data_IF_519179316525
#
_entry.id   IF_519179316525
#
_cell.length_a   1.000
_cell.length_b   1.000
_cell.length_c   1.000
_cell.angle_alpha   90.00
_cell.angle_beta   90.00
_cell.angle_gamma   90.00
#
_symmetry.space_group_name_H-M   'P 1'
#
loop_
_entity.id
_entity.type
_entity.pdbx_description
1 polymer ?
#
# COMPACT_ATOMS: atom_id res chain seq x y z
N UNK A 1 -3.66 -67.51 40.25
CA UNK A 1 -4.51 -66.28 39.89
C UNK A 1 -4.57 -66.37 38.14
N UNK A 2 -5.12 -67.17 37.79
CA UNK A 2 -6.02 -66.47 36.93
C UNK A 2 -6.46 -65.51 35.88
N UNK A 3 -6.11 -65.61 34.36
CA UNK A 3 -6.73 -66.23 33.49
C UNK A 3 -8.05 -65.27 33.29
N UNK A 4 -8.10 -64.71 31.80
CA UNK A 4 -9.35 -63.81 31.34
C UNK A 4 -9.25 -62.47 31.48
N UNK A 5 -9.85 -62.06 30.23
CA UNK A 5 -10.55 -62.29 29.15
C UNK A 5 -10.28 -61.03 28.20
N UNK A 6 -9.85 -61.32 27.07
CA UNK A 6 -10.53 -61.57 25.65
C UNK A 6 -11.96 -60.87 25.55
N UNK A 7 -12.38 -59.72 24.69
CA UNK A 7 -13.14 -59.58 24.10
C UNK A 7 -12.52 -58.92 22.98
N UNK A 8 -12.18 -59.56 21.86
CA UNK A 8 -13.24 -58.97 20.72
C UNK A 8 -13.57 -57.78 20.13
N UNK A 9 -12.64 -56.93 19.39
CA UNK A 9 -12.82 -57.07 17.89
C UNK A 9 -14.91 -57.54 17.32
N UNK A 10 -15.34 -56.62 16.69
CA UNK A 10 -16.65 -56.18 15.82
C UNK A 10 -17.82 -55.69 17.02
N UNK A 11 -17.39 -54.24 16.40
CA UNK A 11 -19.05 -53.35 16.06
C UNK A 11 -18.43 -53.11 15.14
N UNK A 12 -18.09 -52.32 13.97
CA UNK A 12 -18.85 -52.38 12.95
C UNK A 12 -19.98 -51.60 12.93
N UNK A 13 -19.93 -50.72 11.50
CA UNK A 13 -20.77 -49.75 11.27
C UNK A 13 -21.38 -48.39 12.21
N UNK A 14 -21.49 -47.29 11.47
CA UNK A 14 -22.32 -46.31 11.29
C UNK A 14 -21.27 -45.00 11.94
N UNK A 15 -20.58 -44.38 11.48
CA UNK A 15 -19.97 -43.23 11.02
C UNK A 15 -20.27 -42.09 9.79
N UNK A 16 -21.17 -41.40 9.71
CA UNK A 16 -22.26 -41.43 8.69
C UNK A 16 -21.65 -40.18 7.70
N UNK A 17 -22.17 -40.52 6.08
CA UNK A 17 -21.69 -40.14 5.40
C UNK A 17 -22.32 -38.59 5.18
N UNK A 18 -22.24 -37.61 5.78
CA UNK A 18 -22.47 -36.39 5.22
C UNK A 18 -21.80 -35.57 4.45
N UNK A 19 -21.70 -36.17 3.34
CA UNK A 19 -21.51 -35.29 2.08
C UNK A 19 -22.66 -34.38 1.87
N UNK A 20 -22.31 -32.98 2.32
CA UNK A 20 -23.24 -31.91 2.08
C UNK A 20 -23.51 -32.12 0.67
N UNK A 21 -24.83 -32.60 -0.32
CA UNK A 21 -25.15 -31.89 -0.77
C UNK A 21 -25.37 -30.63 -1.26
N UNK A 22 -24.64 -30.06 -2.29
CA UNK A 22 -24.70 -29.29 -2.73
C UNK A 22 -25.79 -28.63 -3.86
N UNK A 23 -27.00 -27.96 -4.06
CA UNK A 23 -27.78 -28.35 -5.15
C UNK A 23 -27.12 -27.93 -6.65
N UNK A 24 -26.87 -28.53 -7.37
CA UNK A 24 -26.20 -28.57 -8.81
C UNK A 24 -27.03 -27.16 -9.29
N UNK A 25 -26.22 -26.06 -9.69
CA UNK A 25 -27.00 -24.82 -10.58
C UNK A 25 -27.76 -25.40 -11.57
N UNK A 26 -29.24 -24.85 -11.56
CA UNK A 26 -30.13 -25.02 -12.81
C UNK A 26 -29.75 -24.12 -14.39
N UNK A 27 -29.62 -24.52 -15.49
CA UNK A 27 -29.36 -23.97 -16.62
C UNK A 27 -30.59 -22.66 -16.90
N UNK A 28 -30.54 -21.73 -16.38
CA UNK A 28 -31.07 -20.58 -17.07
C UNK A 28 -31.61 -20.77 -18.07
N UNK A 29 -32.97 -20.33 -18.71
CA UNK A 29 -33.08 -20.72 -19.95
C UNK A 29 -32.81 -19.41 -21.26
N UNK A 30 -32.40 -19.41 -22.18
CA UNK A 30 -32.02 -18.38 -23.11
C UNK A 30 -32.94 -17.59 -23.68
N UNK A 31 -33.83 -16.61 -23.33
CA UNK A 31 -34.99 -15.62 -24.23
C UNK A 31 -34.11 -15.13 -25.43
N UNK A 32 -34.62 -16.00 -26.37
CA UNK A 32 -34.33 -15.55 -27.88
C UNK A 32 -35.70 -14.87 -28.29
N UNK A 33 -35.52 -14.03 -29.48
CA UNK A 33 -36.16 -13.32 -29.96
C UNK A 33 -36.89 -12.02 -29.32
N UNK A 34 -35.99 -10.82 -30.47
CA UNK A 34 -36.06 -10.91 -31.82
C UNK A 34 -36.71 -9.40 -31.88
N UNK A 35 -35.84 -9.50 -33.76
CA UNK A 35 -36.55 -8.65 -34.85
C UNK A 35 -36.50 -7.24 -34.78
N UNK A 36 -35.51 -6.89 -35.80
CA UNK A 36 -36.10 -5.75 -37.17
C UNK A 36 -36.03 -4.42 -36.14
N UNK A 37 -35.52 -3.15 -37.57
CA UNK A 37 -34.86 -3.50 -38.86
C UNK A 37 -34.20 -1.90 -39.13
N UNK A 38 -32.86 -1.75 -40.04
CA UNK A 38 -33.05 -0.91 -40.99
C UNK A 38 -33.12 0.94 -40.52
N UNK A 39 -32.39 1.47 -41.28
CA UNK A 39 -31.74 1.47 -42.10
C UNK A 39 -30.18 1.83 -42.51
N UNK A 40 -29.31 2.02 -43.16
CA UNK A 40 -28.27 2.48 -43.65
C UNK A 40 -29.14 3.50 -45.38
N UNK A 41 -28.73 5.09 -45.55
CA UNK A 41 -27.65 4.60 -45.97
C UNK A 41 -26.40 5.65 -46.09
N UNK A 42 -25.67 5.89 -46.80
CA UNK A 42 -24.53 6.94 -46.92
C UNK A 42 -24.89 8.45 -47.21
N UNK A 43 -24.17 9.14 -47.03
CA UNK A 43 -24.11 10.21 -48.07
C UNK A 43 -23.01 11.41 -47.18
N UNK A 44 -22.05 10.97 -48.65
CA UNK A 44 -20.96 12.31 -48.46
C UNK A 44 -20.25 13.70 -48.07
N UNK A 45 -19.68 13.26 -47.26
CA UNK A 45 -18.53 14.25 -47.98
C UNK A 45 -18.46 15.90 -47.34
N UNK A 46 -17.18 16.56 -46.67
CA UNK A 46 -17.33 18.23 -46.95
C UNK A 46 -15.71 17.44 -45.95
N UNK A 47 -14.62 17.41 -46.84
CA UNK A 47 -13.32 18.15 -45.82
C UNK A 47 -13.17 19.88 -46.03
N UNK A 48 -13.20 20.49 -44.79
CA UNK A 48 -11.70 21.29 -45.00
C UNK A 48 -11.84 22.20 -43.87
N UNK A 49 -10.74 22.88 -42.94
CA UNK A 49 -10.75 22.86 -41.60
C UNK A 49 -10.46 24.22 -41.89
N UNK A 50 -11.19 25.24 -40.80
CA UNK A 50 -10.12 26.38 -40.35
C UNK A 50 -10.83 26.61 -38.42
N UNK A 51 -9.58 26.89 -37.79
CA UNK A 51 -9.44 27.91 -36.83
C UNK A 51 -10.65 27.82 -35.85
N UNK A 52 -9.50 27.10 -34.69
CA UNK A 52 -9.96 27.66 -33.09
C UNK A 52 -8.82 27.74 -32.39
N UNK A 53 -8.07 28.61 -32.51
CA UNK A 53 -7.04 28.60 -31.61
C UNK A 53 -7.18 28.63 -29.92
N UNK A 54 -6.99 27.29 -29.68
CA UNK A 54 -6.65 26.71 -27.97
C UNK A 54 -5.73 27.87 -27.62
N UNK A 55 -5.93 28.20 -26.30
CA UNK A 55 -4.80 29.39 -25.61
C UNK A 55 -3.64 28.22 -25.29
N UNK A 56 -2.81 28.67 -25.63
CA UNK A 56 -1.45 28.17 -24.89
C UNK A 56 -1.15 27.65 -23.55
N UNK A 57 -1.64 26.60 -23.13
CA UNK A 57 -1.21 26.45 -21.71
C UNK A 57 0.20 26.25 -21.66
N UNK A 58 0.62 27.10 -20.71
CA UNK A 58 1.98 27.36 -20.31
C UNK A 58 2.11 25.70 -19.57
N UNK A 59 2.07 24.99 -20.15
CA UNK A 59 2.20 23.67 -19.64
C UNK A 59 4.05 23.23 -18.56
N UNK A 60 4.30 24.59 -18.20
CA UNK A 60 5.30 24.31 -17.35
C UNK A 60 5.86 22.86 -16.55
N UNK A 61 6.49 21.71 -17.53
CA UNK A 61 6.44 20.64 -16.84
C UNK A 61 7.32 21.11 -16.04
N UNK A 62 6.98 20.64 -14.75
CA UNK A 62 7.96 20.37 -13.64
C UNK A 62 9.61 19.89 -13.94
N UNK A 63 10.64 20.76 -13.54
CA UNK A 63 12.08 20.03 -14.26
C UNK A 63 11.84 18.62 -13.31
N UNK A 64 12.68 17.77 -13.66
CA UNK A 64 12.78 16.72 -13.38
C UNK A 64 13.87 16.54 -12.68
N UNK A 65 14.10 17.17 -11.69
CA UNK A 65 15.21 17.04 -10.39
C UNK A 65 14.68 15.73 -9.22
N UNK A 66 15.64 14.65 -9.41
CA UNK A 66 15.96 13.92 -8.72
C UNK A 66 15.52 13.97 -7.32
N UNK A 67 14.91 13.53 -6.56
CA UNK A 67 13.97 13.62 -5.14
C UNK A 67 15.38 13.90 -3.96
N UNK A 68 16.31 14.99 -4.38
CA UNK A 68 17.43 15.59 -3.48
C UNK A 68 16.49 15.97 -2.04
N UNK A 69 17.22 15.05 -1.17
CA UNK A 69 16.87 15.06 0.13
C UNK A 69 18.14 16.13 0.88
N UNK A 70 18.65 17.08 0.06
CA UNK A 70 19.49 17.89 0.64
C UNK A 70 18.98 18.77 1.77
N UNK A 71 19.24 17.58 3.41
CA UNK A 71 18.56 18.49 4.43
C UNK A 71 19.12 19.57 4.88
N UNK A 72 18.11 20.80 5.30
CA UNK A 72 18.58 21.84 5.64
C UNK A 72 19.47 21.89 6.75
N UNK A 73 21.10 22.79 5.96
CA UNK A 73 21.92 23.45 7.09
C UNK A 73 21.48 24.03 7.87
N UNK A 74 20.76 24.09 8.90
CA UNK A 74 21.58 24.92 10.38
C UNK A 74 20.63 26.53 10.23
N UNK A 75 19.50 26.19 9.36
CA UNK A 75 18.34 27.07 9.39
C UNK A 75 16.98 27.47 10.78
N UNK A 76 16.79 27.53 11.46
CA UNK A 76 15.82 27.76 12.61
C UNK A 76 14.63 26.93 12.02
N UNK A 77 14.76 25.81 12.50
CA UNK A 77 13.61 24.74 11.88
C UNK A 77 12.45 25.20 13.05
N UNK A 78 11.43 25.93 12.62
CA UNK A 78 10.15 25.56 13.29
C UNK A 78 9.81 24.26 13.27
N UNK A 79 9.17 23.88 14.58
CA UNK A 79 9.08 22.54 14.65
C UNK A 79 7.87 22.37 14.13
N UNK A 80 7.53 21.22 13.30
CA UNK A 80 5.93 20.97 12.58
C UNK A 80 5.99 21.40 11.39
N UNK A 81 6.76 22.26 10.64
CA UNK A 81 7.23 22.39 9.26
C UNK A 81 7.96 21.38 8.55
N UNK A 82 7.13 20.42 7.32
CA UNK A 82 8.02 20.00 6.34
C UNK A 82 9.19 20.43 5.47
N UNK A 83 10.34 20.70 5.88
CA UNK A 83 11.79 21.44 4.69
C UNK A 83 12.00 20.40 4.00
N UNK A 84 11.58 19.41 3.88
CA UNK A 84 12.09 18.61 2.16
C UNK A 84 11.77 18.53 1.37
N UNK A 85 11.65 18.07 0.02
CA UNK A 85 11.25 17.36 -1.03
C UNK A 85 10.76 15.86 -0.48
N UNK A 86 11.75 14.79 0.48
CA UNK A 86 11.32 14.06 0.73
C UNK A 86 10.12 13.49 1.49
N UNK A 87 9.91 15.00 2.47
CA UNK A 87 8.70 15.00 3.55
C UNK A 87 7.51 15.53 2.17
N UNK A 88 7.71 16.18 1.65
CA UNK A 88 6.93 16.68 0.75
C UNK A 88 5.98 15.42 -0.15
N UNK A 89 6.68 14.62 -0.29
CA UNK A 89 6.54 13.41 -1.07
C UNK A 89 5.99 12.77 -0.17
N UNK A 90 6.44 12.56 1.12
CA UNK A 90 5.29 10.94 1.76
C UNK A 90 4.27 11.76 2.45
N UNK A 91 3.80 13.29 2.66
CA UNK A 91 2.43 14.18 2.63
C UNK A 91 2.00 13.51 1.52
N UNK A 92 2.22 13.87 0.47
CA UNK A 92 1.31 13.96 -1.45
C UNK A 92 1.19 12.70 -1.49
N UNK A 93 1.43 11.24 -1.03
CA UNK A 93 1.91 10.23 -1.03
C UNK A 93 0.46 9.64 0.14
N UNK A 94 0.81 10.38 1.18
CA UNK A 94 -0.61 10.06 2.54
C UNK A 94 -1.75 10.81 1.94
N UNK A 95 -1.82 11.32 1.12
CA UNK A 95 -2.83 12.31 0.93
C UNK A 95 -3.60 11.91 -0.54
N UNK A 96 -2.93 11.29 -1.42
CA UNK A 96 -3.78 11.09 -2.50
C UNK A 96 -3.92 9.63 -2.70
N UNK A 97 -5.31 9.26 -2.38
CA UNK A 97 -6.40 8.15 -2.42
C UNK A 97 -6.02 6.89 -3.33
N UNK A 98 -5.39 6.97 -4.21
CA UNK A 98 -4.10 5.63 -4.84
C UNK A 98 -2.69 6.21 -4.76
N UNK A 99 -1.90 5.74 -3.75
CA UNK A 99 -0.42 5.79 -4.46
C UNK A 99 -0.50 4.67 -5.64
N UNK A 100 -1.30 3.76 -5.78
CA UNK A 100 -0.68 2.99 -7.55
C UNK A 100 -0.55 3.87 -8.42
N UNK A 101 -0.93 5.29 -8.38
CA UNK A 101 -0.54 5.99 -9.18
C UNK A 101 1.02 6.61 -8.99
N UNK A 102 1.22 6.76 -8.06
CA UNK A 102 2.85 7.49 -7.46
C UNK A 102 3.49 5.84 -7.83
N UNK A 103 3.96 6.05 -9.30
CA UNK A 103 5.50 5.05 -9.39
C UNK A 103 6.36 5.18 -8.74
N UNK A 104 7.06 4.77 -8.33
CA UNK A 104 8.32 5.03 -7.85
C UNK A 104 8.60 5.94 -8.07
N UNK A 105 9.96 6.77 -7.31
CA UNK A 105 10.17 8.03 -7.35
C UNK A 105 10.82 8.15 -9.45
N UNK A 106 10.32 9.13 -10.19
CA UNK A 106 11.37 8.99 -11.54
C UNK A 106 12.65 9.27 -11.06
N UNK A 107 13.58 8.38 -11.09
CA UNK A 107 15.03 8.64 -10.56
C UNK A 107 15.60 7.88 -9.37
N UNK A 108 16.88 8.54 -9.35
CA UNK A 108 17.44 7.39 -7.89
C UNK A 108 17.24 8.36 -6.86
N UNK A 109 16.50 7.77 -6.26
CA UNK A 109 16.28 8.23 -4.84
C UNK A 109 17.17 7.92 -3.59
N UNK A 110 17.59 9.23 -3.46
CA UNK A 110 19.12 9.20 -2.41
C UNK A 110 18.65 8.64 -0.82
N UNK A 111 19.84 7.80 -0.64
CA UNK A 111 19.90 7.58 0.88
C UNK A 111 18.89 8.68 2.10
N UNK A 112 19.43 9.68 1.97
CA UNK A 112 18.94 10.77 2.76
C UNK A 112 17.02 10.75 3.10
N UNK A 113 16.37 10.98 1.87
CA UNK A 113 15.17 10.57 1.36
C UNK A 113 14.67 8.76 1.75
N UNK A 114 15.23 8.00 1.84
CA UNK A 114 14.81 6.91 2.12
C UNK A 114 14.96 6.74 3.57
N UNK A 115 16.20 7.88 4.23
CA UNK A 115 15.73 7.35 5.72
C UNK A 115 14.57 8.14 6.08
N UNK A 116 14.20 9.37 5.83
CA UNK A 116 13.44 9.50 6.15
C UNK A 116 11.64 9.51 6.59
N UNK A 117 11.79 8.94 4.98
CA UNK A 117 10.69 7.72 4.96
C UNK A 117 10.71 6.67 5.74
N UNK A 118 11.58 5.65 6.39
CA UNK A 118 12.05 4.80 7.39
C UNK A 118 11.47 5.39 8.28
N UNK A 119 12.02 6.34 8.84
CA UNK A 119 11.78 7.08 10.03
C UNK A 119 10.21 7.10 10.10
N UNK A 120 9.92 7.70 9.66
CA UNK A 120 7.87 8.27 9.45
C UNK A 120 7.11 7.15 9.34
N UNK A 121 7.93 6.11 8.58
CA UNK A 121 7.28 4.47 8.78
C UNK A 121 6.95 4.08 10.40
N UNK A 122 8.45 3.99 10.26
CA UNK A 122 8.44 3.56 12.24
C UNK A 122 7.71 4.30 13.19
N UNK A 123 7.62 5.65 13.24
CA UNK A 123 6.95 6.42 13.73
C UNK A 123 5.26 6.32 13.54
N UNK A 124 4.73 6.13 12.60
CA UNK A 124 3.59 5.66 12.44
C UNK A 124 3.23 4.72 12.77
N UNK A 125 3.75 3.64 12.48
CA UNK A 125 3.78 2.13 13.54
C UNK A 125 3.84 2.03 14.53
N UNK A 126 4.82 2.58 15.45
CA UNK A 126 4.72 2.57 17.24
C UNK A 126 3.58 3.69 17.36
N UNK A 127 2.85 4.60 16.65
CA UNK A 127 1.25 5.18 17.02
C UNK A 127 0.11 4.14 16.83
N UNK A 128 0.48 2.83 15.68
CA UNK A 128 -0.47 2.23 15.87
C UNK A 128 -0.52 0.86 16.58
N UNK A 129 0.60 0.63 16.93
CA UNK A 129 0.65 -0.88 17.47
C UNK A 129 1.76 -0.29 18.73
N UNK A 130 1.43 -1.31 19.58
CA UNK A 130 2.07 -1.45 20.72
C UNK A 130 3.21 -2.24 20.74
N UNK A 131 4.29 -2.04 21.26
CA UNK A 131 5.58 -3.60 21.46
C UNK A 131 4.73 -5.07 21.45
N UNK A 132 3.96 -5.31 22.26
CA UNK A 132 3.47 -6.49 22.61
C UNK A 132 2.04 -6.80 21.64
N UNK A 133 2.15 -6.00 20.48
CA UNK A 133 0.51 -6.56 19.74
C UNK A 133 0.77 -7.28 18.92
N UNK A 134 -0.79 -8.61 19.00
CA UNK A 134 -0.70 -9.75 19.05
C UNK A 134 -0.18 -10.09 17.15
N UNK A 135 0.43 -10.95 16.47
CA UNK A 135 0.77 -10.63 15.54
C UNK A 135 -0.43 -10.91 14.88
N UNK A 136 -1.46 -11.57 15.10
CA UNK A 136 -2.51 -12.04 14.20
C UNK A 136 -3.27 -10.32 13.64
N UNK A 137 -2.96 -9.59 14.66
CA UNK A 137 -3.44 -8.11 14.58
C UNK A 137 -2.96 -7.19 13.10
N UNK A 138 -1.07 -7.73 13.70
CA UNK A 138 -0.78 -7.18 12.43
C UNK A 138 -0.68 -7.24 10.99
N UNK A 139 -0.51 -8.69 11.09
CA UNK A 139 -1.03 -9.11 9.77
C UNK A 139 -2.54 -9.09 9.48
N UNK A 140 -3.48 -8.85 10.37
CA UNK A 140 -5.09 -8.37 9.33
C UNK A 140 -4.48 -6.51 8.72
N UNK A 141 -4.42 -5.72 9.59
CA UNK A 141 -3.75 -4.57 9.36
C UNK A 141 -2.86 -4.62 7.84
N UNK A 142 -1.62 -5.23 8.03
CA UNK A 142 -0.98 -5.45 6.58
C UNK A 142 -1.41 -6.43 5.65
N UNK A 143 -2.24 -7.22 5.60
CA UNK A 143 -3.05 -7.37 5.03
C UNK A 143 -4.12 -6.44 4.05
N UNK A 144 -4.54 -5.89 4.61
CA UNK A 144 -5.93 -4.92 4.42
C UNK A 144 -4.95 -3.92 3.34
N UNK A 145 -4.18 -3.51 4.05
CA UNK A 145 -3.14 -2.34 3.12
C UNK A 145 -2.32 -2.95 2.06
N UNK A 146 -2.18 -4.25 1.80
CA UNK A 146 -1.77 -4.53 1.02
C UNK A 146 -2.62 -4.86 0.24
N UNK A 147 -4.03 -5.29 0.28
CA UNK A 147 -5.31 -5.43 -0.64
C UNK A 147 -5.43 -4.31 -1.05
N UNK A 148 -5.53 -2.86 -0.49
CA UNK A 148 -6.31 -1.71 -0.71
C UNK A 148 -4.55 -1.16 -1.97
N UNK A 149 -3.66 -1.80 -1.72
CA UNK A 149 -2.74 -1.31 -2.78
C UNK A 149 -2.06 -2.35 -3.51
N UNK A 150 -3.20 -3.72 -4.02
CA UNK A 150 -2.76 -4.51 -4.83
C UNK A 150 -1.90 -4.27 -6.25
N UNK A 151 -2.26 -3.21 -6.40
CA UNK A 151 -1.42 -3.04 -8.25
C UNK A 151 0.02 -2.91 -7.89
N UNK A 152 0.27 -2.71 -6.50
CA UNK A 152 1.58 -2.49 -6.36
C UNK A 152 2.59 -3.79 -6.18
N UNK A 153 1.73 -5.12 -5.56
CA UNK A 153 2.03 -6.17 -5.90
C UNK A 153 3.16 -6.71 -4.72
N UNK A 154 2.98 -5.69 -3.43
CA UNK A 154 3.76 -6.20 -2.42
C UNK A 154 3.84 -7.58 -1.62
N UNK A 155 4.44 -7.94 -0.87
CA UNK A 155 4.75 -9.57 -0.69
C UNK A 155 4.09 -9.35 1.09
N UNK A 156 3.15 -9.41 1.17
CA UNK A 156 2.71 -9.00 2.63
C UNK A 156 3.31 -9.87 3.71
N UNK A 157 4.23 -10.91 3.28
CA UNK A 157 5.22 -11.81 5.16
C UNK A 157 6.47 -10.40 4.54
N UNK A 158 7.19 -9.78 4.20
CA UNK A 158 7.73 -8.57 3.86
C UNK A 158 7.70 -7.53 4.44
N UNK A 159 6.49 -6.91 4.00
CA UNK A 159 5.71 -5.68 4.42
C UNK A 159 5.50 -6.30 6.28
N UNK A 160 4.86 -7.31 6.57
CA UNK A 160 4.63 -7.94 8.19
C UNK A 160 6.20 -7.73 9.01
N UNK A 161 7.07 -8.29 8.36
CA UNK A 161 8.56 -8.08 8.70
C UNK A 161 8.84 -6.20 9.19
N UNK A 162 8.23 -6.13 8.12
CA UNK A 162 9.13 -4.71 8.35
C UNK A 162 8.20 -3.35 9.45
N UNK A 163 7.16 -4.19 9.41
CA UNK A 163 6.24 -3.02 10.86
C UNK A 163 6.80 -3.90 12.24
N UNK A 164 7.22 -5.74 12.29
CA UNK A 164 7.84 -5.74 12.99
C UNK A 164 9.35 -5.52 13.56
N UNK A 165 10.13 -4.64 12.45
CA UNK A 165 11.19 -4.32 12.90
C UNK A 165 11.29 -3.08 13.24
N UNK A 166 10.15 -1.80 12.57
CA UNK A 166 9.58 -1.08 13.46
C UNK A 166 9.39 -0.70 14.76
N UNK A 167 8.99 -2.07 15.37
CA UNK A 167 8.07 -2.18 16.87
C UNK A 167 9.69 -2.75 17.76
N UNK A 168 10.67 -2.64 16.75
CA UNK A 168 11.95 -3.08 17.90
C UNK A 168 12.46 -4.82 17.75
N UNK A 169 11.28 -5.45 17.07
CA UNK A 169 11.89 -7.35 16.84
C UNK A 169 12.74 -7.15 15.70
N UNK A 170 13.77 -8.43 16.50
CA UNK A 170 14.69 -8.77 15.49
C UNK A 170 14.20 -9.84 14.69
N UNK A 171 13.96 -9.49 13.49
CA UNK A 171 13.63 -9.62 11.82
C UNK A 171 14.44 -9.62 10.62
N UNK A 172 15.06 -10.93 10.20
CA UNK A 172 15.81 -10.15 9.03
C UNK A 172 15.37 -9.62 7.98
N UNK A 173 15.22 -8.66 7.83
CA UNK A 173 14.80 -7.52 6.78
C UNK A 173 15.98 -7.23 6.04
N UNK A 174 17.30 -7.58 5.90
CA UNK A 174 18.70 -7.61 4.70
C UNK A 174 18.58 -8.22 3.64
N UNK A 175 17.89 -9.18 3.52
CA UNK A 175 17.65 -9.62 2.04
C UNK A 175 16.10 -9.23 1.75
N UNK A 176 15.25 -8.16 2.25
CA UNK A 176 14.56 -7.82 0.97
C UNK A 176 14.70 -6.65 -0.02
N UNK A 177 14.32 -6.76 -0.97
CA UNK A 177 14.66 -6.12 -2.31
C UNK A 177 14.43 -3.75 -1.87
N UNK A 178 15.51 -3.20 -2.10
CA UNK A 178 15.20 -1.90 -2.00
C UNK A 178 14.29 -1.72 -2.53
N UNK A 179 13.36 -1.88 -4.05
CA UNK A 179 12.55 -1.20 -4.31
C UNK A 179 11.13 -1.87 -3.60
N UNK A 180 10.74 -2.92 -2.78
CA UNK A 180 9.69 -3.59 -2.00
C UNK A 180 10.13 -2.45 -0.36
N UNK A 181 11.22 -2.38 -0.20
CA UNK A 181 11.16 -1.67 1.25
C UNK A 181 10.70 -0.31 1.20
N UNK A 182 11.13 0.36 0.13
CA UNK A 182 10.84 1.69 -0.60
C UNK A 182 8.70 1.58 -0.81
N UNK A 183 8.58 0.75 -1.51
CA UNK A 183 6.88 0.68 -1.59
C UNK A 183 6.51 0.56 -0.36
N UNK A 184 6.88 -0.36 0.62
CA UNK A 184 6.32 -0.87 1.37
C UNK A 184 6.42 0.65 2.73
N UNK A 185 7.36 1.12 2.79
CA UNK A 185 7.29 2.22 3.95
C UNK A 185 6.38 3.34 3.09
N UNK A 186 6.21 3.59 2.02
CA UNK A 186 5.47 4.47 1.37
C UNK A 186 3.91 4.28 1.14
N UNK A 187 3.70 2.89 1.32
CA UNK A 187 2.17 2.50 0.86
C UNK A 187 1.86 2.52 2.58
N UNK A 188 2.27 1.76 2.89
CA UNK A 188 2.19 1.55 4.47
C UNK A 188 1.80 2.74 5.47
N UNK A 189 2.70 3.39 5.68
CA UNK A 189 2.53 4.98 5.84
C UNK A 189 1.27 5.53 5.38
N UNK A 190 0.54 5.78 4.27
CA UNK A 190 -0.41 6.35 3.86
C UNK A 190 -1.70 5.46 4.37
N UNK A 191 -1.15 4.24 4.22
CA UNK A 191 -2.23 3.24 4.75
C UNK A 191 -2.97 4.03 6.32
N UNK A 192 -1.68 3.28 6.96
CA UNK A 192 -1.98 3.64 8.33
C UNK A 192 -2.02 5.36 8.91
N UNK A 193 -1.96 5.92 8.07
CA UNK A 193 -2.13 7.90 8.50
C UNK A 193 -4.13 7.79 7.62
N UNK A 194 -4.70 7.15 6.69
CA UNK A 194 -5.79 7.30 6.69
C UNK A 194 -6.42 6.34 7.79
N UNK A 195 -6.20 4.69 8.40
CA UNK A 195 -6.58 4.37 9.62
C UNK A 195 -6.46 4.66 10.82
N UNK A 196 -5.38 5.98 11.28
CA UNK A 196 -5.44 6.63 12.16
C UNK A 196 -6.29 7.54 11.94
N UNK A 197 -6.81 8.68 11.26
CA UNK A 197 -7.19 9.75 10.53
C UNK A 197 -6.58 10.61 10.85
N UNK A 198 -5.42 10.72 10.50
CA UNK A 198 -4.41 11.88 11.07
C UNK A 198 -4.71 13.30 10.44
N UNK A 199 -4.84 13.77 10.53
CA UNK A 199 -5.27 15.67 10.47
C UNK A 199 -3.56 15.82 9.83
N UNK A 200 -4.17 16.54 8.84
CA UNK A 200 -2.90 17.40 8.14
C UNK A 200 -2.07 18.52 9.18
N UNK A 201 -2.11 18.76 10.25
CA UNK A 201 -1.12 19.01 11.63
C UNK A 201 -0.54 17.74 12.17
N UNK A 202 -0.62 16.94 12.15
CA UNK A 202 -0.59 15.42 13.14
C UNK A 202 0.39 14.82 11.66
N UNK A 203 0.06 14.77 10.52
CA UNK A 203 1.12 14.23 9.39
C UNK A 203 2.26 15.18 8.98
N UNK A 204 1.97 16.52 9.03
CA UNK A 204 3.27 17.17 8.81
C UNK A 204 4.24 17.29 10.58
N UNK A 205 3.44 16.98 11.34
CA UNK A 205 4.55 16.84 12.83
C UNK A 205 5.41 15.57 12.67
N UNK A 206 4.65 14.38 11.97
CA UNK A 206 5.28 12.74 12.28
C UNK A 206 6.19 13.45 11.12
N UNK A 207 6.18 14.32 9.52
CA UNK A 207 7.22 14.19 9.19
C UNK A 207 8.51 14.98 9.38
N UNK A 208 7.98 16.07 10.15
CA UNK A 208 9.10 16.59 10.39
C UNK A 208 10.19 16.52 11.38
N UNK A 209 9.18 15.31 12.51
CA UNK A 209 10.50 14.95 13.04
C UNK A 209 10.93 13.46 13.06
N UNK A 210 10.45 12.90 11.32
CA UNK A 210 11.14 12.05 10.85
C UNK A 210 12.75 12.64 10.27
N UNK A 211 12.17 13.97 9.76
CA UNK A 211 12.90 14.79 9.11
C UNK A 211 14.75 15.19 9.82
N UNK A 212 13.83 15.40 11.37
CA UNK A 212 14.43 16.23 12.43
C UNK A 212 15.72 14.90 12.30
N UNK A 213 14.80 13.54 12.76
CA UNK A 213 15.81 12.13 13.75
C UNK A 213 16.95 11.97 12.27
N UNK A 214 16.32 11.90 11.04
CA UNK A 214 17.25 11.52 9.51
C UNK A 214 18.78 12.54 9.81
N UNK A 215 18.61 13.64 9.86
CA UNK A 215 19.67 14.57 9.74
C UNK A 215 20.33 14.51 10.81
N UNK A 216 20.12 14.09 12.45
CA UNK A 216 20.53 13.73 13.49
C UNK A 216 21.65 12.74 12.91
N UNK A 217 20.73 11.74 12.38
CA UNK A 217 21.81 10.34 11.81
C UNK A 217 22.97 10.61 10.83
N UNK A 218 22.98 12.06 10.31
CA UNK A 218 23.78 12.20 9.12
C UNK A 218 24.97 13.29 9.65
N UNK A 219 24.71 13.74 11.09
CA UNK A 219 25.34 14.74 11.85
C UNK A 219 26.06 13.83 12.54
N UNK A 220 26.31 12.42 13.26
CA UNK A 220 26.78 11.37 14.10
C UNK A 220 27.97 11.41 13.71
#
# INVERSE_FOLDING_TARGET
MSRNRRRSTQRAAEIDEQVAELPSPEPLPETNRGRRRSARPAGNAESRPESAEAPHSDRREPPVGALSGQLPHGTDHQPGVIATAAGHYLRQAARDDAPARFGMPAGDVDDAARQVWEIAFGLVVRRRFESETPLVEISRTVATAVHEHAVAGLPILDAEMLVRHALGETVPIGDIDGGILLAVHLLLFASLADELALGDQELDAIIADAEEKAASLVSA
#
